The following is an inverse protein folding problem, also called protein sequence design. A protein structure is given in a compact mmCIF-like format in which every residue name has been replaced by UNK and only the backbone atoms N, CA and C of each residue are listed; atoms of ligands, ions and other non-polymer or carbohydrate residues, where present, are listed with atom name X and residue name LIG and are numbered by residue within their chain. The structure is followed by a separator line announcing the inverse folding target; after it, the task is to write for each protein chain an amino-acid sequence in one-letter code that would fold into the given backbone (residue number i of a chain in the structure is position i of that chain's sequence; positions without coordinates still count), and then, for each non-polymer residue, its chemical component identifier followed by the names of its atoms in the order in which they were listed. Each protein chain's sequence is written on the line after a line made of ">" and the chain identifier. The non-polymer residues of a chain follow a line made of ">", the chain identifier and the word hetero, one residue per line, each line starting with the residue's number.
data_IF_352999042957
#
_entry.id   IF_352999042957
#
_cell.length_a   1.000
_cell.length_b   1.000
_cell.length_c   1.000
_cell.angle_alpha   90.00
_cell.angle_beta   90.00
_cell.angle_gamma   90.00
#
_symmetry.space_group_name_H-M   'P 1'
#
loop_
_entity.id
_entity.type
_entity.pdbx_description
1 polymer ?
#
# COMPACT_ATOMS: atom_id res chain seq x y z
N UNK A 1 14.45 -3.84 31.45
CA UNK A 1 13.07 -3.12 30.63
C UNK A 1 12.87 -4.05 29.43
N UNK A 2 11.62 -4.62 29.18
CA UNK A 2 11.25 -5.28 27.71
C UNK A 2 10.81 -4.33 26.73
N UNK A 3 11.74 -4.21 25.80
CA UNK A 3 11.52 -3.81 24.72
C UNK A 3 10.45 -4.38 23.45
N UNK A 4 9.41 -3.89 23.58
CA UNK A 4 8.32 -4.80 22.39
C UNK A 4 8.31 -4.54 21.40
N UNK A 5 9.75 -4.44 20.57
CA UNK A 5 9.87 -4.58 18.81
C UNK A 5 8.39 -5.05 18.33
N UNK A 6 7.84 -3.84 18.10
CA UNK A 6 6.40 -4.04 17.27
C UNK A 6 6.90 -5.10 16.02
N UNK A 7 6.00 -5.93 15.72
CA UNK A 7 6.73 -7.31 14.80
C UNK A 7 6.30 -6.08 13.26
N UNK A 8 7.11 -5.72 12.00
CA UNK A 8 7.62 -5.30 11.25
C UNK A 8 6.37 -5.75 10.38
N UNK A 9 5.34 -5.40 9.90
CA UNK A 9 4.24 -5.45 9.47
C UNK A 9 4.94 -6.13 8.04
N UNK A 10 4.54 -7.29 8.20
CA UNK A 10 5.34 -8.42 6.87
C UNK A 10 4.38 -8.32 5.78
N UNK A 11 5.04 -7.48 4.46
CA UNK A 11 4.27 -7.15 3.36
C UNK A 11 4.01 -8.89 2.68
N UNK A 12 2.74 -9.03 3.46
CA UNK A 12 2.14 -10.60 3.09
C UNK A 12 2.19 -10.83 1.43
N UNK A 13 2.05 -9.88 0.94
CA UNK A 13 1.87 -10.07 -1.16
C UNK A 13 3.61 -10.51 -1.53
N UNK A 14 4.63 -9.90 -0.23
CA UNK A 14 6.06 -9.77 -0.58
C UNK A 14 6.77 -11.78 -1.05
N UNK A 15 6.36 -12.63 -1.65
CA UNK A 15 6.69 -13.81 -1.75
C UNK A 15 8.33 -13.56 -1.84
N UNK A 16 8.63 -14.95 -1.54
CA UNK A 16 10.16 -15.34 -1.87
C UNK A 16 10.79 -14.98 -3.73
N UNK A 17 9.72 -15.48 -4.26
CA UNK A 17 10.50 -15.30 -5.20
C UNK A 17 10.09 -13.96 -6.12
N UNK A 18 9.21 -13.08 -5.43
CA UNK A 18 9.54 -11.81 -5.88
C UNK A 18 10.94 -11.09 -5.09
N UNK A 19 11.18 -11.31 -4.05
CA UNK A 19 12.61 -10.94 -3.21
C UNK A 19 13.45 -11.54 -4.02
N UNK A 20 13.80 -12.32 -4.49
CA UNK A 20 14.39 -13.22 -5.78
C UNK A 20 14.52 -12.60 -6.99
N UNK A 21 13.31 -11.92 -7.61
CA UNK A 21 13.53 -11.60 -8.68
C UNK A 21 13.79 -10.40 -8.44
N UNK A 22 13.70 -9.05 -7.53
CA UNK A 22 14.21 -7.59 -7.34
C UNK A 22 15.67 -7.80 -7.32
N UNK A 23 16.06 -8.76 -6.35
CA UNK A 23 17.39 -8.75 -6.47
C UNK A 23 18.01 -9.37 -8.05
N UNK A 24 17.52 -10.24 -8.43
CA UNK A 24 18.03 -10.35 -9.75
C UNK A 24 17.89 -9.21 -10.48
N UNK A 25 17.17 -7.90 -10.75
CA UNK A 25 17.12 -7.15 -11.48
C UNK A 25 17.75 -6.10 -11.07
N UNK A 26 18.28 -6.31 -9.76
CA UNK A 26 19.27 -5.07 -9.25
C UNK A 26 20.78 -5.65 -9.90
N UNK A 27 21.14 -7.00 -9.66
CA UNK A 27 22.18 -7.79 -10.28
C UNK A 27 22.33 -7.24 -11.52
N UNK A 28 21.26 -7.62 -12.37
CA UNK A 28 21.14 -7.72 -14.08
C UNK A 28 21.31 -6.11 -14.43
N UNK A 29 20.72 -5.11 -13.50
CA UNK A 29 20.87 -3.60 -13.84
C UNK A 29 22.10 -2.89 -13.52
N UNK A 30 23.25 -3.93 -12.53
CA UNK A 30 24.56 -3.97 -12.89
C UNK A 30 25.34 -3.88 -13.68
N UNK A 31 25.07 -5.16 -14.16
CA UNK A 31 25.95 -6.00 -15.11
C UNK A 31 25.17 -5.30 -16.87
N UNK A 32 24.08 -4.51 -17.18
CA UNK A 32 23.93 -3.90 -18.03
C UNK A 32 24.68 -2.57 -18.14
N UNK A 33 24.95 -2.16 -16.97
CA UNK A 33 25.64 -0.87 -16.51
C UNK A 33 27.21 -1.00 -16.92
N UNK A 34 27.71 -1.84 -17.16
CA UNK A 34 29.02 -2.78 -17.48
C UNK A 34 28.90 -3.15 -18.76
N UNK A 35 28.33 -3.33 -19.67
CA UNK A 35 28.39 -3.75 -21.02
C UNK A 35 27.82 -3.23 -21.82
N UNK A 36 27.82 -2.94 -22.96
CA UNK A 36 27.41 -1.76 -23.81
C UNK A 36 26.86 -2.85 -25.21
N UNK A 37 26.02 -3.97 -24.42
CA UNK A 37 24.86 -4.70 -24.95
C UNK A 37 23.23 -4.28 -25.35
N UNK A 38 22.94 -4.08 -26.27
CA UNK A 38 21.78 -3.43 -26.42
C UNK A 38 20.83 -4.61 -26.74
N UNK A 39 20.85 -5.63 -26.76
CA UNK A 39 19.88 -6.77 -26.72
C UNK A 39 19.62 -7.51 -25.23
N UNK A 40 20.67 -7.50 -24.36
CA UNK A 40 20.84 -7.33 -22.86
C UNK A 40 19.51 -6.38 -22.21
N UNK A 41 19.86 -5.18 -22.59
CA UNK A 41 18.94 -4.08 -22.37
C UNK A 41 17.55 -3.94 -22.68
N UNK A 42 17.48 -4.53 -23.83
CA UNK A 42 15.87 -4.96 -24.37
C UNK A 42 15.51 -6.05 -23.24
N UNK A 43 16.25 -7.10 -23.16
CA UNK A 43 15.56 -8.20 -22.33
C UNK A 43 15.93 -8.17 -20.85
N UNK A 44 16.47 -6.58 -20.44
CA UNK A 44 16.10 -6.03 -19.05
C UNK A 44 14.73 -5.61 -19.06
N UNK A 45 14.27 -4.83 -19.80
CA UNK A 45 13.05 -3.91 -19.91
C UNK A 45 12.05 -5.49 -19.93
N UNK A 46 12.18 -6.28 -21.15
CA UNK A 46 11.21 -7.23 -20.80
C UNK A 46 11.19 -7.86 -19.33
N UNK A 47 12.16 -8.23 -18.74
CA UNK A 47 12.27 -8.88 -17.32
C UNK A 47 11.29 -7.43 -16.18
N UNK A 48 12.02 -6.59 -16.48
CA UNK A 48 11.04 -5.40 -15.69
C UNK A 48 9.77 -5.69 -15.30
N UNK A 49 9.30 -5.56 -16.94
CA UNK A 49 7.84 -5.44 -17.16
C UNK A 49 7.38 -6.36 -16.44
N UNK A 50 7.65 -7.59 -17.20
CA UNK A 50 6.74 -9.05 -16.26
C UNK A 50 7.33 -8.73 -15.01
N UNK A 51 8.22 -8.40 -14.14
CA UNK A 51 8.35 -8.59 -12.47
C UNK A 51 7.57 -7.65 -12.17
N UNK A 52 7.08 -6.19 -12.76
CA UNK A 52 6.52 -5.06 -12.42
C UNK A 52 4.86 -6.13 -12.35
N UNK A 53 4.42 -6.92 -13.81
CA UNK A 53 2.80 -7.31 -13.31
C UNK A 53 2.96 -8.61 -12.48
N UNK A 54 3.79 -9.39 -12.12
CA UNK A 54 3.86 -10.06 -11.10
C UNK A 54 3.18 -10.12 -9.71
N UNK A 55 4.32 -8.17 -9.70
CA UNK A 55 4.33 -7.77 -8.55
C UNK A 55 2.65 -7.30 -7.94
N UNK A 56 2.20 -6.78 -9.25
CA UNK A 56 0.76 -6.12 -9.06
C UNK A 56 -0.31 -7.44 -8.95
N UNK A 57 0.07 -8.61 -9.51
CA UNK A 57 -0.87 -9.92 -9.32
C UNK A 57 -0.78 -10.76 -8.29
N UNK A 58 0.46 -10.17 -7.17
CA UNK A 58 0.69 -10.60 -5.82
C UNK A 58 -0.39 -9.80 -5.00
N UNK A 59 -0.40 -8.52 -5.02
CA UNK A 59 -0.92 -7.52 -4.31
C UNK A 59 -2.56 -7.62 -4.27
N UNK A 60 -2.85 -8.05 -5.60
CA UNK A 60 -4.05 -8.04 -5.80
C UNK A 60 -4.85 -9.63 -5.16
N UNK A 61 -4.60 -10.73 -5.41
CA UNK A 61 -4.55 -11.83 -4.97
C UNK A 61 -4.57 -11.52 -3.43
N UNK A 62 -3.28 -10.84 -3.03
CA UNK A 62 -3.48 -10.67 -1.45
C UNK A 62 -5.37 -9.78 -0.71
N UNK A 63 -5.19 -8.92 -1.75
CA UNK A 63 -6.28 -7.87 -1.14
C UNK A 63 -7.74 -8.63 -1.37
N UNK A 64 -7.43 -9.74 -2.22
CA UNK A 64 -9.19 -10.53 -2.76
C UNK A 64 -8.95 -11.48 -1.56
N UNK A 65 -7.88 -12.09 -1.17
CA UNK A 65 -8.01 -13.14 0.00
C UNK A 65 -8.30 -12.38 1.23
N UNK A 66 -7.98 -11.24 1.64
CA UNK A 66 -8.30 -10.69 3.24
C UNK A 66 -9.88 -10.24 2.60
N UNK A 67 -10.67 -9.51 1.57
CA UNK A 67 -11.72 -9.40 1.57
C UNK A 67 -12.52 -10.38 2.08
N UNK A 68 -12.20 -11.87 0.83
CA UNK A 68 -13.31 -12.95 0.76
C UNK A 68 -13.09 -13.80 2.62
N UNK A 69 -12.13 -13.40 3.00
CA UNK A 69 -11.52 -14.08 4.74
C UNK A 69 -12.38 -12.77 5.62
N UNK A 70 -12.95 -11.81 5.12
CA UNK A 70 -13.50 -10.69 6.45
C UNK A 70 -14.50 -11.15 6.21
N UNK A 71 -15.25 -10.68 7.80
CA UNK A 71 -17.26 -10.93 8.01
C UNK A 71 -17.59 -10.19 7.63
N UNK A 72 -17.45 -8.99 7.27
CA UNK A 72 -18.19 -8.20 6.62
C UNK A 72 -16.92 -7.68 5.52
N UNK A 73 -17.47 -8.15 3.86
CA UNK A 73 -17.11 -7.60 2.81
C UNK A 73 -16.98 -6.23 2.18
N UNK A 74 -18.04 -5.59 2.74
CA UNK A 74 -18.19 -3.93 2.37
C UNK A 74 -17.31 -3.15 3.45
N UNK A 75 -17.00 -3.63 4.58
CA UNK A 75 -16.46 -2.61 5.14
C UNK A 75 -14.96 -3.17 4.79
N UNK A 76 -14.76 -4.13 4.47
CA UNK A 76 -13.20 -4.27 4.39
C UNK A 76 -12.74 -3.69 2.70
N UNK A 77 -14.06 -3.88 1.76
CA UNK A 77 -13.01 -2.99 0.36
C UNK A 77 -13.14 -1.81 0.93
N UNK A 78 -14.69 -1.18 1.56
CA UNK A 78 -13.77 0.29 1.42
C UNK A 78 -12.67 0.62 2.97
N UNK A 79 -12.37 0.07 3.63
CA UNK A 79 -11.12 -0.12 3.91
C UNK A 79 -9.79 -0.11 3.29
N UNK A 80 -10.17 -1.02 2.76
CA UNK A 80 -8.85 -1.20 1.49
C UNK A 80 -8.61 -0.15 -0.04
N UNK A 81 -10.11 0.74 -0.36
CA UNK A 81 -9.81 1.33 -0.80
C UNK A 81 -9.33 3.13 -0.31
N UNK A 82 -9.70 3.19 1.18
CA UNK A 82 -9.45 4.04 2.31
C UNK A 82 -8.11 3.83 2.25
N UNK A 83 -7.52 2.58 2.67
CA UNK A 83 -5.44 2.56 3.05
C UNK A 83 -4.90 3.10 1.49
N UNK A 84 -6.06 2.68 0.35
CA UNK A 84 -5.23 3.09 -1.27
C UNK A 84 -5.08 4.80 -1.52
N UNK A 85 -6.39 5.34 -1.24
CA UNK A 85 -6.57 6.97 -1.53
C UNK A 85 -5.90 7.84 -0.38
N UNK A 86 -6.45 7.16 1.06
CA UNK A 86 -5.65 8.37 2.05
C UNK A 86 -4.41 8.72 2.80
N UNK A 87 -3.65 8.26 1.27
CA UNK A 87 -2.14 9.08 1.45
C UNK A 87 -2.26 10.23 1.52
N UNK A 88 -3.60 11.08 1.06
CA UNK A 88 -3.26 12.71 1.62
C UNK A 88 -4.03 13.00 2.15
N UNK A 89 -3.65 13.11 3.30
CA UNK A 89 -4.59 14.07 4.16
C UNK A 89 -5.09 13.21 5.31
N UNK A 90 -4.43 13.26 6.66
CA UNK A 90 -5.14 12.95 7.87
C UNK A 90 -5.77 14.86 7.83
N UNK A 91 -7.38 14.64 7.86
CA UNK A 91 -7.95 16.36 7.96
C UNK A 91 -7.66 16.38 9.81
N UNK A 92 -7.11 17.03 9.93
CA UNK A 92 -7.16 17.31 11.86
C UNK A 92 -8.51 17.31 11.99
N UNK A 93 -8.87 16.48 13.43
CA UNK A 93 -10.14 15.92 13.91
C UNK A 93 -11.04 17.60 14.40
N UNK A 94 -11.11 18.47 13.46
CA UNK A 94 -11.72 19.60 13.67
C UNK A 94 -13.20 19.25 14.16
N UNK A 95 -13.61 19.56 15.39
CA UNK A 95 -14.94 18.95 15.58
C UNK A 95 -16.06 20.27 14.63
N UNK A 96 -17.06 19.77 14.22
CA UNK A 96 -17.82 20.31 13.39
C UNK A 96 -18.32 21.54 14.21
N UNK A 97 -18.43 22.64 13.52
CA UNK A 97 -18.75 23.77 14.15
C UNK A 97 -20.00 24.13 12.63
N UNK A 98 -21.02 23.56 13.83
CA UNK A 98 -22.54 24.51 13.28
C UNK A 98 -22.33 25.58 14.02
N UNK A 99 -22.94 26.25 13.03
CA UNK A 99 -23.58 27.81 13.01
C UNK A 99 -24.97 27.64 12.67
N UNK A 100 -25.60 28.22 14.04
CA UNK A 100 -27.14 28.45 14.20
C UNK A 100 -27.12 29.87 14.59
N UNK A 101 -27.51 30.65 14.53
CA UNK A 101 -28.14 31.90 14.66
C UNK A 101 -26.91 32.52 15.31
N UNK A 102 -25.62 32.92 14.67
CA UNK A 102 -24.61 33.56 15.06
C UNK A 102 -23.82 33.34 16.57
N UNK A 103 -23.99 31.99 17.10
CA UNK A 103 -23.65 30.91 17.83
C UNK A 103 -22.47 29.70 17.73
N UNK A 104 -21.51 29.77 17.75
CA UNK A 104 -20.24 29.10 17.52
C UNK A 104 -20.36 27.99 18.69
N UNK A 105 -21.36 26.72 18.30
CA UNK A 105 -21.32 25.42 19.10
C UNK A 105 -20.43 24.58 18.94
N UNK A 106 -19.00 23.90 19.57
CA UNK A 106 -17.87 23.44 19.70
C UNK A 106 -18.02 22.55 20.60
N UNK A 107 -19.54 22.04 20.93
CA UNK A 107 -19.60 20.94 21.98
C UNK A 107 -20.93 20.22 22.06
N UNK A 108 -21.29 19.01 21.97
CA UNK A 108 -22.69 18.22 21.75
C UNK A 108 -23.15 17.99 22.92
N UNK A 109 -23.45 19.19 23.52
CA UNK A 109 -24.28 19.05 25.39
C UNK A 109 -24.89 20.58 25.19
N UNK A 110 -26.16 20.66 24.57
CA UNK A 110 -27.34 21.51 24.71
C UNK A 110 -28.11 21.26 23.76
N UNK A 111 -29.14 19.83 23.69
CA UNK A 111 -30.54 19.95 23.26
C UNK A 111 -31.17 19.44 24.30
N UNK A 112 -31.40 19.53 24.98
CA UNK A 112 -32.61 19.66 26.04
C UNK A 112 -34.13 20.02 26.10
#
# INVERSE_FOLDING_TARGET
>A
VKIKIKPFNKKTWLTTGIKTSCRNKRLLKIFINKTDNQVLKENYKKYEKLLKRTVIASKKIQNIKRIRKADNIMKATWHLIKEKTNKLQEKPKTNIKINLDNNLLDHPLTVA
#
